data_IF_118627836539
#
_entry.id   IF_118627836539
#
_cell.length_a   1.000
_cell.length_b   1.000
_cell.length_c   1.000
_cell.angle_alpha   90.00
_cell.angle_beta   90.00
_cell.angle_gamma   90.00
#
_symmetry.space_group_name_H-M   'P 1'
#
loop_
_entity.id
_entity.type
_entity.pdbx_description
1 polymer ?
#
# COMPACT_ATOMS: atom_id res chain seq x y z
N UNK A 1 -22.76 20.41 42.24
CA UNK A 1 -24.03 19.61 41.64
C UNK A 1 -22.49 20.03 40.22
N UNK A 2 -22.49 18.99 39.26
CA UNK A 2 -21.80 19.06 38.01
C UNK A 2 -20.73 18.65 38.35
N UNK A 3 -20.46 17.38 38.03
CA UNK A 3 -18.95 16.89 37.70
C UNK A 3 -19.12 15.38 36.44
N UNK A 4 -19.85 15.52 36.06
CA UNK A 4 -20.09 14.21 35.52
C UNK A 4 -20.08 14.11 33.79
N UNK A 5 -19.59 15.58 33.17
CA UNK A 5 -19.64 15.87 31.68
C UNK A 5 -18.19 15.65 31.27
N UNK A 6 -17.44 15.33 31.45
CA UNK A 6 -16.07 15.14 30.97
C UNK A 6 -15.33 13.84 30.80
N UNK A 7 -16.16 12.98 30.81
CA UNK A 7 -14.92 11.75 30.91
C UNK A 7 -15.79 10.74 29.69
N UNK A 8 -16.92 11.59 28.83
CA UNK A 8 -17.31 10.52 27.81
C UNK A 8 -16.80 10.87 26.47
N UNK A 9 -16.15 12.14 26.84
CA UNK A 9 -15.53 12.28 24.83
C UNK A 9 -14.01 11.38 24.61
N UNK A 10 -13.47 11.32 25.61
CA UNK A 10 -12.17 10.67 25.69
C UNK A 10 -12.16 9.16 24.79
N UNK A 11 -13.70 8.39 25.83
CA UNK A 11 -13.66 7.12 25.19
C UNK A 11 -13.98 6.91 23.35
N UNK A 12 -14.67 8.06 22.59
CA UNK A 12 -14.64 8.04 21.53
C UNK A 12 -14.18 7.95 20.41
N UNK A 13 -12.86 8.96 20.92
CA UNK A 13 -11.83 8.98 19.99
C UNK A 13 -11.34 7.82 19.76
N UNK A 14 -10.55 6.77 20.60
CA UNK A 14 -10.21 6.12 20.45
C UNK A 14 -10.52 5.00 19.69
N UNK A 15 -11.98 4.82 19.58
CA UNK A 15 -12.81 3.23 19.30
C UNK A 15 -12.77 3.54 18.01
N UNK A 16 -12.95 5.23 17.19
CA UNK A 16 -12.29 5.21 16.12
C UNK A 16 -11.39 5.41 15.24
N UNK A 17 -10.46 5.12 15.78
CA UNK A 17 -8.94 5.23 15.62
C UNK A 17 -8.94 3.67 14.95
N UNK A 18 -9.16 2.66 16.11
CA UNK A 18 -9.41 1.30 16.17
C UNK A 18 -9.85 0.78 14.93
N UNK A 19 -10.76 1.33 14.82
CA UNK A 19 -12.30 1.08 13.34
C UNK A 19 -11.45 1.61 12.39
N UNK A 20 -10.77 2.24 12.00
CA UNK A 20 -10.44 2.72 10.86
C UNK A 20 -8.82 2.41 10.47
N UNK A 21 -8.15 1.94 11.34
CA UNK A 21 -7.32 0.82 11.08
C UNK A 21 -7.44 -0.36 10.74
N UNK A 22 -8.68 -1.04 11.05
CA UNK A 22 -9.06 -2.49 10.51
C UNK A 22 -9.55 -2.34 9.70
N UNK A 23 -10.38 -1.32 9.29
CA UNK A 23 -10.72 -1.06 7.86
C UNK A 23 -9.46 -0.75 6.48
N UNK A 24 -8.40 -0.14 7.00
CA UNK A 24 -7.36 -0.04 6.32
C UNK A 24 -6.54 -1.21 5.60
N UNK A 25 -6.42 -1.98 6.89
CA UNK A 25 -5.66 -3.37 6.99
C UNK A 25 -6.59 -4.08 6.32
N UNK A 26 -7.94 -4.73 6.44
CA UNK A 26 -8.68 -4.92 5.66
C UNK A 26 -8.87 -5.14 3.81
N UNK A 27 -8.88 -3.42 3.59
CA UNK A 27 -8.71 -2.83 1.84
C UNK A 27 -7.26 -3.00 1.64
N UNK A 28 -6.16 -3.12 2.27
CA UNK A 28 -4.55 -3.24 1.76
C UNK A 28 -4.75 -5.03 1.65
N UNK A 29 -5.08 -6.06 2.27
CA UNK A 29 -5.33 -7.55 2.50
C UNK A 29 -5.68 -7.86 0.78
N UNK A 30 -7.33 -6.93 0.71
CA UNK A 30 -8.05 -7.17 -0.72
C UNK A 30 -7.18 -6.71 -1.21
N UNK A 31 -6.48 -5.15 -1.61
CA UNK A 31 -5.98 -5.42 -2.72
C UNK A 31 -4.55 -6.06 -3.13
N UNK A 32 -3.91 -6.50 -1.99
CA UNK A 32 -2.84 -7.32 -2.75
C UNK A 32 -3.71 -9.33 -3.07
N UNK A 33 -4.96 -9.49 -2.36
CA UNK A 33 -5.27 -10.97 -3.05
C UNK A 33 -5.76 -10.54 -4.38
N UNK A 34 -6.72 -9.04 -4.94
CA UNK A 34 -7.21 -8.70 -6.14
C UNK A 34 -5.84 -9.08 -7.20
N UNK A 35 -4.76 -8.31 -6.63
CA UNK A 35 -3.58 -8.67 -7.59
C UNK A 35 -3.19 -10.09 -8.00
N UNK A 36 -3.30 -10.91 -6.65
CA UNK A 36 -2.87 -12.39 -6.59
C UNK A 36 -3.93 -13.29 -7.44
N UNK A 37 -5.13 -12.65 -8.13
CA UNK A 37 -6.49 -13.53 -8.18
C UNK A 37 -6.63 -12.87 -9.90
N UNK A 38 -6.16 -11.49 -10.25
CA UNK A 38 -6.44 -10.66 -11.29
C UNK A 38 -7.45 -10.43 -11.00
N UNK A 39 -8.15 -9.93 -10.02
CA UNK A 39 -9.13 -9.24 -9.54
C UNK A 39 -8.89 -7.70 -10.05
N UNK A 40 -9.41 -7.60 -11.65
CA UNK A 40 -8.47 -5.67 -11.89
C UNK A 40 -9.60 -4.70 -11.25
N UNK A 41 -10.79 -5.42 -11.52
CA UNK A 41 -12.23 -4.06 -10.89
C UNK A 41 -11.56 -3.54 -9.65
N UNK A 42 -11.49 -4.50 -8.47
CA UNK A 42 -10.79 -4.79 -7.29
C UNK A 42 -9.69 -3.71 -7.09
N UNK A 43 -8.93 -4.28 -7.73
CA UNK A 43 -7.57 -3.74 -7.70
C UNK A 43 -7.51 -1.72 -7.83
N UNK A 44 -7.67 -2.01 -9.17
CA UNK A 44 -7.98 -0.49 -9.69
C UNK A 44 -9.02 -0.05 -8.97
N UNK A 45 -10.50 -0.63 -8.35
CA UNK A 45 -11.38 0.63 -7.60
C UNK A 45 -11.15 1.22 -6.28
N UNK A 46 -9.80 0.13 -5.79
CA UNK A 46 -8.97 1.01 -4.76
C UNK A 46 -8.30 2.18 -4.84
N UNK A 47 -8.02 2.26 -6.07
CA UNK A 47 -7.14 3.77 -6.12
C UNK A 47 -7.84 4.69 -6.77
N UNK A 48 -7.93 5.84 -6.56
CA UNK A 48 -8.50 7.10 -7.06
C UNK A 48 -8.02 7.64 -8.61
N UNK A 49 -8.58 8.22 -9.06
CA UNK A 49 -8.31 8.38 -10.87
C UNK A 49 -6.86 9.01 -10.25
N UNK A 50 -6.27 9.69 -9.90
CA UNK A 50 -5.20 10.57 -9.79
C UNK A 50 -4.24 9.51 -8.76
N UNK A 51 -4.38 8.23 -8.60
CA UNK A 51 -3.32 7.44 -7.69
C UNK A 51 -2.36 7.39 -8.57
N UNK A 52 -1.21 7.24 -7.05
CA UNK A 52 0.07 6.81 -8.10
C UNK A 52 0.27 5.99 -8.03
N UNK A 53 1.29 4.86 -8.38
CA UNK A 53 2.00 3.65 -8.37
C UNK A 53 3.79 3.91 -8.53
N UNK A 54 4.48 3.55 -7.48
CA UNK A 54 5.80 3.40 -7.97
C UNK A 54 6.26 2.18 -7.98
N UNK A 55 6.38 1.09 -8.81
CA UNK A 55 7.27 -0.35 -8.83
C UNK A 55 8.74 -0.15 -8.35
N UNK A 56 9.22 -1.10 -8.86
CA UNK A 56 10.73 -1.58 -7.64
C UNK A 56 11.58 -0.89 -9.37
N UNK A 57 11.43 -1.08 -10.20
CA UNK A 57 12.16 -0.36 -11.42
C UNK A 57 12.34 1.22 -11.49
N UNK A 58 13.12 2.31 -11.85
CA UNK A 58 13.20 3.14 -11.67
C UNK A 58 12.58 4.00 -13.15
N UNK A 59 12.13 3.22 -13.70
CA UNK A 59 11.24 3.70 -14.89
C UNK A 59 9.49 3.42 -14.70
N UNK A 60 9.45 2.82 -13.53
CA UNK A 60 8.27 2.73 -12.86
C UNK A 60 7.73 3.35 -12.13
N UNK A 61 6.78 4.61 -12.93
CA UNK A 61 6.13 5.65 -12.24
C UNK A 61 4.42 6.13 -13.24
N UNK A 62 3.49 5.30 -12.61
CA UNK A 62 2.18 5.38 -13.33
C UNK A 62 1.57 6.27 -11.90
N UNK A 63 0.31 7.05 -13.28
CA UNK A 63 -1.10 6.77 -12.93
C UNK A 63 -1.85 5.78 -12.87
N UNK A 64 -2.85 5.73 -11.80
CA UNK A 64 -3.64 4.58 -12.12
C UNK A 64 -4.13 4.25 -13.20
N UNK A 65 -4.25 4.89 -14.14
CA UNK A 65 -5.07 4.90 -15.50
C UNK A 65 -3.52 3.88 -16.70
N UNK A 66 -2.83 4.88 -16.21
CA UNK A 66 -1.43 4.21 -17.22
C UNK A 66 -1.08 2.80 -16.52
N UNK A 67 -1.21 2.67 -15.20
CA UNK A 67 -0.78 1.48 -14.51
C UNK A 67 -1.49 0.24 -15.54
N UNK A 68 -3.01 0.81 -15.36
CA UNK A 68 -4.29 -0.35 -15.65
C UNK A 68 -4.11 -0.73 -17.26
N UNK A 69 -3.25 0.06 -17.90
CA UNK A 69 -3.14 -0.22 -19.33
C UNK A 69 -1.79 -0.92 -19.44
N UNK A 70 -1.01 -0.81 -19.11
CA UNK A 70 0.44 -1.17 -18.69
C UNK A 70 0.76 -2.77 -18.21
N UNK A 71 -0.40 -3.22 -17.28
CA UNK A 71 -0.56 -4.02 -16.47
C UNK A 71 -1.52 -5.21 -17.18
N UNK A 72 -2.41 -4.75 -17.88
CA UNK A 72 -3.40 -5.49 -18.92
C UNK A 72 -3.32 -6.82 -19.32
N UNK A 73 -1.68 -7.54 -19.05
CA UNK A 73 -1.01 -8.92 -19.36
C UNK A 73 -1.27 -9.49 -18.57
N UNK A 74 -0.73 -8.99 -17.43
CA UNK A 74 -0.49 -9.57 -16.03
C UNK A 74 -2.16 -9.60 -15.69
N UNK A 75 -3.04 -8.91 -15.83
CA UNK A 75 -4.51 -9.44 -15.41
C UNK A 75 -4.97 -10.11 -16.05
N UNK A 76 -4.99 -10.25 -17.03
CA UNK A 76 -5.36 -11.58 -18.55
C UNK A 76 -4.98 -12.88 -18.06
N UNK A 77 -4.44 -12.73 -16.64
CA UNK A 77 -3.73 -14.58 -16.37
C UNK A 77 -4.01 -14.56 -14.94
N UNK A 78 -4.21 -16.17 -14.86
CA UNK A 78 -4.82 -16.40 -13.42
C UNK A 78 -4.32 -15.84 -12.28
N UNK A 79 -3.25 -15.28 -12.36
CA UNK A 79 -2.75 -14.29 -11.49
C UNK A 79 -1.68 -12.98 -11.59
N UNK A 80 -1.99 -11.65 -11.04
CA UNK A 80 -0.93 -10.57 -11.85
C UNK A 80 0.17 -10.49 -11.16
N UNK A 81 0.28 -10.49 -10.04
CA UNK A 81 1.31 -11.36 -8.78
C UNK A 81 0.82 -11.58 -7.53
N UNK A 82 1.53 -11.93 -6.68
CA UNK A 82 1.39 -12.27 -5.24
C UNK A 82 2.21 -11.99 -4.48
N UNK A 83 1.77 -11.22 -3.37
CA UNK A 83 2.68 -10.55 -2.46
C UNK A 83 1.74 -10.73 -1.22
N UNK A 84 2.60 -11.27 0.04
CA UNK A 84 2.21 -11.41 1.15
C UNK A 84 2.62 -11.00 2.27
N UNK A 85 1.63 -9.82 2.90
CA UNK A 85 1.80 -9.31 4.11
C UNK A 85 2.41 -10.07 5.17
N UNK A 86 3.68 -9.38 5.84
CA UNK A 86 4.46 -9.91 6.72
C UNK A 86 3.95 -9.43 8.20
N UNK A 87 4.30 -7.70 7.62
CA UNK A 87 3.81 -7.02 8.87
C UNK A 87 3.40 -5.86 8.11
N UNK A 88 2.48 -5.03 8.87
CA UNK A 88 1.81 -3.48 8.16
C UNK A 88 1.73 -2.54 9.00
N UNK A 89 2.05 -1.25 9.32
CA UNK A 89 2.27 -0.67 10.52
C UNK A 89 1.46 0.92 9.98
N UNK A 90 0.21 1.34 10.37
CA UNK A 90 -0.68 2.38 9.72
C UNK A 90 -0.53 3.43 10.51
N UNK A 91 -0.47 4.46 10.44
CA UNK A 91 -0.63 5.87 10.87
C UNK A 91 -1.51 7.21 10.37
N UNK A 92 -2.08 7.70 11.20
CA UNK A 92 -2.96 9.03 10.75
C UNK A 92 -2.66 10.11 10.84
N UNK A 93 -3.05 11.11 10.42
CA UNK A 93 -3.35 12.70 10.15
C UNK A 93 -4.20 13.27 11.30
N UNK A 94 -3.87 14.33 11.85
CA UNK A 94 -4.87 14.67 12.75
C UNK A 94 -6.28 14.81 12.86
N UNK A 95 -6.26 15.18 11.51
CA UNK A 95 -7.61 14.98 10.98
C UNK A 95 -8.00 13.65 10.47
N UNK A 96 -7.45 12.60 10.16
CA UNK A 96 -8.24 11.56 10.05
C UNK A 96 -8.95 11.28 8.98
N UNK A 97 -8.42 12.06 8.35
CA UNK A 97 -8.81 11.87 6.29
C UNK A 97 -7.50 11.77 5.50
N UNK A 98 -6.08 11.71 6.33
CA UNK A 98 -5.26 10.82 5.43
C UNK A 98 -4.72 9.77 6.43
N UNK A 99 -4.42 8.64 6.07
CA UNK A 99 -3.50 7.86 6.40
C UNK A 99 -2.19 7.47 5.60
N UNK A 100 -1.13 6.59 6.33
CA UNK A 100 0.20 6.44 5.37
C UNK A 100 0.60 4.97 6.17
N UNK A 101 1.07 4.26 5.41
CA UNK A 101 1.54 3.09 5.96
C UNK A 101 2.77 2.46 5.69
N UNK A 102 3.48 1.73 6.13
CA UNK A 102 4.48 0.85 5.72
C UNK A 102 3.92 -0.61 6.19
N UNK A 103 4.91 -1.57 5.15
CA UNK A 103 4.73 -3.11 5.05
C UNK A 103 5.94 -3.48 4.47
N UNK A 104 6.08 -4.70 5.22
CA UNK A 104 6.86 -5.96 4.84
C UNK A 104 6.33 -6.99 3.88
N UNK A 105 7.03 -7.54 2.49
CA UNK A 105 6.17 -8.23 2.10
C UNK A 105 7.24 -9.33 1.64
N UNK A 106 6.20 -10.40 1.74
CA UNK A 106 7.07 -12.00 0.67
C UNK A 106 6.84 -12.07 -0.57
N UNK A 107 7.92 -11.90 -1.27
CA UNK A 107 7.17 -11.85 -2.91
C UNK A 107 7.91 -12.49 -3.70
N UNK A 108 7.71 -12.79 -4.67
CA UNK A 108 8.93 -13.93 -5.82
C UNK A 108 10.53 -13.02 -5.92
N UNK A 109 10.63 -11.29 -5.22
CA UNK A 109 11.85 -10.94 -5.50
C UNK A 109 12.44 -10.95 -4.40
N UNK A 110 11.80 -11.67 -3.29
CA UNK A 110 12.25 -11.89 -2.11
C UNK A 110 11.78 -10.81 -1.12
N UNK A 111 12.25 -10.69 0.02
CA UNK A 111 11.71 -9.64 0.94
C UNK A 111 12.01 -7.98 0.07
N UNK A 112 10.11 -7.27 0.17
CA UNK A 112 9.67 -6.11 -0.17
C UNK A 112 9.05 -5.37 0.69
N UNK A 113 9.64 -4.04 0.53
CA UNK A 113 8.85 -2.84 1.45
C UNK A 113 8.20 -1.74 0.45
N UNK A 114 7.15 -2.22 0.89
CA UNK A 114 5.89 -1.50 0.46
C UNK A 114 5.77 -0.37 1.34
N UNK A 115 5.37 1.02 0.60
CA UNK A 115 4.85 2.10 1.37
C UNK A 115 3.76 2.96 0.53
N UNK A 116 2.81 3.47 1.69
CA UNK A 116 1.84 4.25 0.74
C UNK A 116 1.20 5.30 1.47
N UNK A 117 0.58 6.17 0.85
CA UNK A 117 -0.98 7.33 1.61
C UNK A 117 -2.01 6.59 0.89
N UNK A 118 -2.86 6.73 1.99
CA UNK A 118 -4.45 6.86 1.89
C UNK A 118 -5.17 7.73 2.14
N UNK A 119 -6.10 7.65 1.75
CA UNK A 119 -6.89 9.46 1.43
C UNK A 119 -8.23 9.02 1.61
N UNK A 120 -9.43 9.85 2.66
CA UNK A 120 -10.64 9.41 2.75
C UNK A 120 -11.32 10.52 2.08
N UNK A 121 -11.88 9.72 1.04
CA UNK A 121 -13.32 10.18 0.27
C UNK A 121 -14.47 10.15 -0.26
N UNK A 122 -15.24 11.00 -0.04
CA UNK A 122 -16.75 10.65 0.47
C UNK A 122 -16.60 9.61 1.62
N UNK A 123 -15.66 9.50 2.61
CA UNK A 123 -15.99 8.56 3.93
C UNK A 123 -15.82 6.99 3.36
N UNK A 124 -14.74 7.07 2.51
CA UNK A 124 -13.96 5.98 1.79
C UNK A 124 -13.25 5.54 1.80
N UNK A 125 -11.47 5.08 2.11
CA UNK A 125 -10.28 5.07 2.54
C UNK A 125 -9.87 4.54 0.70
N UNK A 126 -9.01 5.59 0.10
CA UNK A 126 -8.64 5.41 -1.20
C UNK A 126 -7.29 5.16 -1.51
N UNK A 127 -6.37 4.00 -1.71
CA UNK A 127 -4.83 4.18 -2.21
C UNK A 127 -4.93 5.43 -2.65
N UNK A 128 -4.16 6.13 -2.76
CA UNK A 128 -3.64 7.53 -3.13
C UNK A 128 -2.46 7.52 -3.82
N UNK A 129 -1.37 6.63 -2.78
CA UNK A 129 0.00 6.47 -3.31
C UNK A 129 0.28 5.38 -2.86
N UNK A 130 1.41 4.36 -3.97
CA UNK A 130 2.09 3.57 -3.49
C UNK A 130 3.15 3.34 -3.73
N UNK A 131 4.47 2.93 -3.01
CA UNK A 131 5.46 2.35 -3.12
C UNK A 131 6.38 1.04 -2.91
N UNK A 132 6.66 0.76 -3.68
CA UNK A 132 6.77 -0.50 -3.98
C UNK A 132 8.76 -0.99 -4.20
N UNK A 133 9.61 -1.03 -2.84
CA UNK A 133 10.75 -1.15 -3.24
C UNK A 133 11.41 -2.98 -2.92
N UNK A 134 12.58 -3.49 -3.60
CA UNK A 134 13.12 -4.63 -2.70
C UNK A 134 13.82 -4.14 -1.72
N UNK A 135 13.81 -5.21 -0.78
CA UNK A 135 14.43 -4.90 0.44
C UNK A 135 16.06 -5.53 0.69
N UNK A 136 16.90 -4.96 0.05
CA UNK A 136 18.45 -4.97 0.28
C UNK A 136 19.35 -5.19 1.39
N UNK A 137 19.49 -6.67 1.66
CA UNK A 137 20.31 -6.92 3.45
C UNK A 137 21.66 -5.86 3.24
N UNK A 138 21.74 -4.91 3.96
CA UNK A 138 23.12 -3.88 4.38
C UNK A 138 24.23 -4.55 3.62
N UNK A 139 24.78 -5.79 4.25
CA UNK A 139 26.07 -6.70 3.95
C UNK A 139 26.06 -6.94 2.38
N UNK A 140 25.07 -6.68 1.80
CA UNK A 140 24.93 -7.17 0.19
C UNK A 140 24.79 -5.73 -0.40
N UNK A 141 24.98 -4.75 -0.02
CA UNK A 141 24.81 -3.74 -1.09
C UNK A 141 26.45 -3.32 -2.11
N UNK A 142 27.31 -3.77 -1.54
CA UNK A 142 28.67 -3.86 -2.72
C UNK A 142 28.54 -4.63 -3.43
N UNK A 143 28.19 -6.17 -3.29
CA UNK A 143 27.76 -6.98 -4.66
C UNK A 143 26.84 -6.69 -5.56
N UNK A 144 25.88 -6.09 -4.75
CA UNK A 144 24.15 -5.58 -5.62
C UNK A 144 24.86 -4.64 -6.96
N UNK A 145 25.59 -3.67 -6.02
CA UNK A 145 26.36 -2.42 -6.54
C UNK A 145 27.14 -2.96 -7.62
N UNK A 146 27.68 -3.89 -7.53
CA UNK A 146 28.32 -4.92 -8.75
C UNK A 146 27.83 -5.31 -9.86
N UNK A 147 26.59 -5.75 -9.66
CA UNK A 147 25.89 -6.33 -10.31
C UNK A 147 25.22 -4.92 -11.43
N UNK A 148 24.54 -3.85 -10.60
CA UNK A 148 24.04 -2.65 -11.48
C UNK A 148 24.90 -2.22 -12.76
N UNK A 149 26.37 -2.49 -11.96
CA UNK A 149 27.71 -1.83 -12.85
C UNK A 149 27.83 -3.09 -14.14
N UNK A 150 27.85 -4.27 -14.02
CA UNK A 150 27.81 -5.58 -15.06
C UNK A 150 26.26 -5.19 -16.19
N UNK A 151 25.33 -4.61 -15.27
CA UNK A 151 24.06 -4.58 -16.15
C UNK A 151 24.23 -3.72 -17.44
N UNK A 152 25.00 -2.13 -17.37
CA UNK A 152 24.66 -0.98 -18.10
C UNK A 152 25.97 -0.98 -19.01
N UNK A 153 26.73 -2.28 -19.22
CA UNK A 153 27.17 -2.53 -20.19
C UNK A 153 26.64 -3.30 -21.46
#
# INVERSE_FOLDING_TARGET
MNKIVFLGILIFSNVVFGQDEKVINELMNQWHHAAATADEVTFFGTMPEDGIYIGTDTTELWKRDELKEWSKKYFDRESAWAFTPISRNIYFSKGQNVAWFDELLDTWMGKCRGSGVLEKQKGKWKLKHYHLAIAVPNDLVEDYLELLKKSEK
#
